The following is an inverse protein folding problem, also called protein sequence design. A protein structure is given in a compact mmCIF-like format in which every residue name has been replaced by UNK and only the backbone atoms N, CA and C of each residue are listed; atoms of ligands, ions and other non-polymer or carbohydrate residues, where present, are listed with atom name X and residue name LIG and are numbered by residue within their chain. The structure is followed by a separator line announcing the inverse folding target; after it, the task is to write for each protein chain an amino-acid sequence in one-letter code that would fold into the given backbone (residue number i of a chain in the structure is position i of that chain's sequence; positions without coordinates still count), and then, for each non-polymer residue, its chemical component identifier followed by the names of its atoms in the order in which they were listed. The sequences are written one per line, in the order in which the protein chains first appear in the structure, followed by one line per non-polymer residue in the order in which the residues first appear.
data_IF_798262661097
#
_entry.id   IF_798262661097
#
_cell.length_a   1.000
_cell.length_b   1.000
_cell.length_c   1.000
_cell.angle_alpha   90.00
_cell.angle_beta   90.00
_cell.angle_gamma   90.00
#
_symmetry.space_group_name_H-M   'P 1'
#
loop_
_entity.id
_entity.type
_entity.pdbx_description
1 polymer ?
#
# COMPACT_ATOMS: atom_id res chain seq x y z
N UNK A 1 -35.93 -50.78 -12.10
CA UNK A 1 -34.32 -50.61 -12.22
C UNK A 1 -34.15 -49.21 -12.99
N UNK A 2 -33.69 -47.94 -12.55
CA UNK A 2 -33.76 -46.74 -12.82
C UNK A 2 -32.10 -46.68 -12.60
N UNK A 3 -31.00 -46.52 -13.95
CA UNK A 3 -29.99 -46.33 -13.50
C UNK A 3 -29.48 -44.88 -12.96
N UNK A 4 -29.47 -44.45 -12.34
CA UNK A 4 -29.15 -43.03 -11.81
C UNK A 4 -27.20 -42.90 -12.32
N UNK A 5 -27.28 -42.06 -13.51
CA UNK A 5 -25.86 -41.31 -14.10
C UNK A 5 -25.40 -40.85 -13.36
N UNK A 6 -24.55 -40.45 -12.78
CA UNK A 6 -24.02 -39.38 -12.17
C UNK A 6 -23.06 -38.52 -12.94
N UNK A 7 -23.78 -37.74 -13.37
CA UNK A 7 -22.37 -36.75 -14.39
C UNK A 7 -21.06 -36.27 -13.60
N UNK A 8 -20.06 -36.38 -13.08
CA UNK A 8 -19.14 -35.74 -13.09
C UNK A 8 -18.44 -34.79 -13.39
N UNK A 9 -19.19 -33.64 -13.54
CA UNK A 9 -18.48 -32.21 -13.85
C UNK A 9 -17.42 -31.56 -13.13
N UNK A 10 -15.83 -32.45 -14.19
CA UNK A 10 -14.90 -31.97 -13.95
C UNK A 10 -14.70 -30.82 -14.24
N UNK A 11 -14.80 -29.76 -13.43
CA UNK A 11 -14.52 -28.31 -13.54
C UNK A 11 -13.03 -28.47 -13.81
N UNK A 12 -12.29 -28.35 -14.97
CA UNK A 12 -11.53 -27.82 -15.43
C UNK A 12 -11.08 -26.11 -15.19
N UNK A 13 -10.84 -25.99 -13.72
CA UNK A 13 -10.76 -24.59 -13.13
C UNK A 13 -9.19 -24.35 -14.38
N UNK A 14 -9.18 -23.52 -15.19
CA UNK A 14 -7.92 -22.73 -15.82
C UNK A 14 -7.09 -22.14 -14.67
N UNK A 15 -6.82 -22.91 -13.90
CA UNK A 15 -5.36 -21.95 -12.93
C UNK A 15 -4.31 -21.88 -13.66
N UNK A 16 -4.34 -20.48 -14.46
CA UNK A 16 -3.21 -20.03 -15.23
C UNK A 16 -1.86 -19.67 -14.08
N UNK A 17 -1.23 -20.84 -13.98
CA UNK A 17 -0.08 -20.85 -12.84
C UNK A 17 0.66 -19.53 -12.46
N UNK A 18 0.24 -19.18 -11.80
CA UNK A 18 1.29 -17.77 -11.33
C UNK A 18 2.64 -18.27 -11.27
N UNK A 19 3.20 -19.43 -10.93
CA UNK A 19 4.69 -20.20 -11.05
C UNK A 19 5.16 -19.96 -12.47
N UNK A 20 4.49 -19.87 -13.25
CA UNK A 20 4.72 -19.50 -14.83
C UNK A 20 5.10 -18.34 -15.36
N UNK A 21 5.07 -17.32 -14.45
CA UNK A 21 4.60 -15.92 -14.64
C UNK A 21 6.32 -15.23 -14.36
N UNK A 22 6.93 -14.28 -14.75
CA UNK A 22 8.28 -13.70 -14.35
C UNK A 22 7.90 -12.36 -13.49
N UNK A 23 8.18 -12.29 -12.42
CA UNK A 23 8.14 -10.77 -11.69
C UNK A 23 9.09 -10.19 -11.10
N UNK A 24 9.21 -9.06 -11.30
CA UNK A 24 10.06 -7.95 -11.08
C UNK A 24 9.90 -7.32 -9.81
N UNK A 25 10.73 -7.25 -8.52
CA UNK A 25 10.04 -5.97 -7.79
C UNK A 25 11.62 -4.76 -8.19
N UNK A 26 10.54 -3.77 -8.53
CA UNK A 26 11.16 -2.47 -9.19
C UNK A 26 11.08 -1.37 -8.01
N UNK A 27 12.19 -0.78 -7.34
CA UNK A 27 11.57 0.06 -6.39
C UNK A 27 12.23 1.43 -6.28
N UNK A 28 11.80 2.27 -5.44
CA UNK A 28 12.69 3.91 -4.87
C UNK A 28 12.22 3.71 -3.49
N UNK A 29 13.53 3.69 -2.77
CA UNK A 29 13.66 3.84 -1.25
C UNK A 29 14.39 5.29 -0.73
N UNK A 30 14.07 5.98 -0.16
CA UNK A 30 15.30 7.31 0.34
C UNK A 30 15.50 6.93 1.37
N UNK A 31 14.82 5.95 2.50
CA UNK A 31 15.64 6.32 4.15
C UNK A 31 15.43 4.46 3.92
N UNK A 32 15.27 4.06 3.39
CA UNK A 32 15.45 1.85 3.43
C UNK A 32 14.01 1.53 3.90
N UNK A 33 12.73 1.84 4.30
CA UNK A 33 11.72 1.49 4.28
C UNK A 33 10.75 1.08 3.53
N UNK A 34 11.25 1.25 2.34
CA UNK A 34 10.26 0.62 1.02
C UNK A 34 11.33 0.00 0.71
N UNK A 35 12.59 0.08 0.68
CA UNK A 35 13.53 -1.30 0.51
C UNK A 35 13.40 -2.52 1.53
N UNK A 36 12.74 -2.26 2.43
CA UNK A 36 12.57 -3.68 3.76
C UNK A 36 11.10 -4.18 3.04
N UNK A 37 10.16 -3.61 2.59
CA UNK A 37 9.21 -4.37 2.01
C UNK A 37 9.55 -4.58 0.57
N UNK A 38 10.20 -4.42 -0.31
CA UNK A 38 10.47 -4.70 -1.74
C UNK A 38 11.31 -6.21 -1.12
N UNK A 39 12.41 -6.09 -0.18
CA UNK A 39 13.39 -7.58 -0.04
C UNK A 39 12.75 -8.38 0.63
N UNK A 40 11.37 -8.18 1.31
CA UNK A 40 10.02 -9.20 1.80
C UNK A 40 9.26 -9.65 0.91
N UNK A 41 9.03 -8.87 -0.21
CA UNK A 41 7.93 -9.24 -1.27
C UNK A 41 8.96 -10.05 -2.16
N UNK A 42 10.45 -9.66 -2.41
CA UNK A 42 11.68 -10.33 -3.16
C UNK A 42 11.71 -12.14 -2.56
N UNK A 43 11.51 -12.10 -1.22
CA UNK A 43 11.86 -13.32 -0.48
C UNK A 43 10.39 -13.91 -0.19
N UNK A 44 9.21 -13.61 -0.76
CA UNK A 44 7.93 -14.58 -0.37
C UNK A 44 7.57 -15.08 -1.67
N UNK A 45 7.95 -13.92 -3.04
CA UNK A 45 7.94 -14.27 -4.62
C UNK A 45 8.99 -15.13 -5.13
N UNK A 46 10.22 -15.18 -4.83
CA UNK A 46 11.24 -15.69 -5.17
C UNK A 46 11.84 -14.53 -6.84
N UNK A 47 11.45 -13.71 -6.74
CA UNK A 47 11.23 -12.68 -7.66
C UNK A 47 12.94 -11.96 -7.91
N UNK A 48 12.57 -11.34 -9.24
CA UNK A 48 14.36 -10.74 -9.30
C UNK A 48 13.61 -9.15 -8.54
N UNK A 49 14.56 -8.63 -8.10
CA UNK A 49 14.85 -7.26 -7.78
C UNK A 49 15.32 -6.25 -7.95
N UNK A 50 14.94 -4.93 -8.10
CA UNK A 50 15.67 -3.54 -8.51
C UNK A 50 15.67 -2.41 -7.85
N UNK A 51 16.67 -1.83 -7.48
CA UNK A 51 16.23 -0.57 -7.04
C UNK A 51 16.28 0.86 -7.78
N UNK A 52 15.43 1.53 -8.21
CA UNK A 52 15.44 2.69 -8.46
C UNK A 52 16.51 3.52 -8.17
N UNK A 53 17.56 4.15 -8.40
CA UNK A 53 18.76 5.42 -7.87
C UNK A 53 18.57 6.39 -8.83
N UNK A 54 18.43 7.51 -7.81
CA UNK A 54 18.93 8.84 -8.19
C UNK A 54 19.61 9.51 -8.94
N UNK A 55 20.33 10.11 -9.68
CA UNK A 55 21.82 10.06 -10.28
C UNK A 55 22.39 10.78 -9.27
N UNK A 56 21.44 11.94 -8.81
CA UNK A 56 21.93 12.96 -7.84
C UNK A 56 21.33 12.56 -6.31
N UNK A 57 21.88 11.88 -5.49
CA UNK A 57 20.77 10.94 -4.04
C UNK A 57 20.49 12.36 -3.00
N UNK A 58 18.86 12.24 -2.98
CA UNK A 58 18.47 12.98 -1.94
C UNK A 58 19.60 13.50 -0.59
N UNK A 59 19.99 14.21 -0.29
CA UNK A 59 20.78 14.26 0.79
C UNK A 59 20.40 15.68 1.47
N UNK A 60 20.74 15.60 2.82
CA UNK A 60 20.34 16.55 3.96
C UNK A 60 19.71 15.42 4.63
N UNK A 61 18.31 16.81 5.41
CA UNK A 61 17.41 15.62 6.38
C UNK A 61 15.93 15.96 5.64
N UNK A 62 15.16 15.67 6.30
CA UNK A 62 13.95 15.83 6.11
C UNK A 62 13.24 16.86 5.40
N UNK A 63 13.84 17.89 5.87
CA UNK A 63 13.20 19.12 5.19
C UNK A 63 13.55 19.28 4.01
N UNK A 64 15.20 19.06 3.74
CA UNK A 64 15.72 19.27 2.41
C UNK A 64 15.30 18.23 1.20
N UNK A 65 14.67 17.39 1.42
CA UNK A 65 14.12 16.19 0.75
C UNK A 65 12.52 16.72 0.20
N UNK A 66 12.18 17.13 1.17
CA UNK A 66 10.61 17.99 1.15
C UNK A 66 11.04 18.85 0.16
N UNK A 67 11.56 20.22 0.55
CA UNK A 67 12.07 21.53 -0.70
C UNK A 67 12.54 20.76 -1.60
N UNK A 68 13.08 19.62 -1.76
CA UNK A 68 13.95 19.28 -3.09
C UNK A 68 12.58 18.59 -4.21
N UNK A 69 11.87 17.78 -3.41
CA UNK A 69 11.51 17.02 -3.77
C UNK A 69 9.68 18.10 -4.55
N UNK A 70 9.70 18.64 -3.15
CA UNK A 70 7.99 20.18 -4.06
C UNK A 70 8.77 20.90 -5.33
N UNK A 71 10.09 21.10 -5.01
CA UNK A 71 10.61 21.90 -6.22
C UNK A 71 10.31 21.23 -7.54
N UNK A 72 11.00 20.07 -7.30
CA UNK A 72 10.54 19.07 -8.54
C UNK A 72 9.25 18.90 -9.42
N UNK A 73 8.27 18.82 -8.39
CA UNK A 73 7.17 18.59 -8.31
C UNK A 73 6.47 19.33 -9.21
N UNK A 74 6.89 20.63 -9.04
CA UNK A 74 6.23 21.76 -9.27
C UNK A 74 6.63 22.41 -10.61
N UNK A 75 7.86 22.17 -10.98
CA UNK A 75 8.62 22.60 -11.97
C UNK A 75 8.17 21.63 -12.97
N UNK A 76 7.82 20.27 -12.61
CA UNK A 76 8.16 19.47 -13.75
C UNK A 76 9.67 18.81 -13.93
N UNK A 77 10.02 19.14 -13.81
CA UNK A 77 11.94 18.62 -14.08
C UNK A 77 12.34 17.58 -12.56
N UNK A 78 12.10 16.36 -13.29
CA UNK A 78 12.23 15.19 -11.94
C UNK A 78 13.69 14.84 -12.42
N UNK A 79 13.89 14.32 -11.25
CA UNK A 79 15.08 13.83 -10.96
C UNK A 79 15.62 12.44 -12.04
N UNK A 80 16.98 12.81 -13.01
CA UNK A 80 17.56 11.62 -13.52
C UNK A 80 17.79 10.46 -12.65
N UNK A 81 17.31 9.52 -13.07
CA UNK A 81 17.61 8.10 -12.44
C UNK A 81 18.69 7.39 -13.28
N UNK A 82 19.17 6.50 -12.43
CA UNK A 82 20.63 5.46 -13.15
C UNK A 82 19.44 5.03 -13.90
N UNK A 83 20.40 4.15 -15.20
CA UNK A 83 19.91 3.48 -16.27
C UNK A 83 19.33 2.06 -15.45
N UNK A 84 18.15 1.13 -15.50
CA UNK A 84 17.43 0.31 -14.86
C UNK A 84 18.36 -0.81 -15.78
N UNK A 85 19.10 -2.03 -14.84
CA UNK A 85 19.68 -2.93 -15.47
C UNK A 85 18.93 -4.30 -15.76
N UNK A 86 18.01 -4.08 -15.31
CA UNK A 86 16.90 -5.50 -15.74
C UNK A 86 15.87 -5.09 -16.98
N UNK A 87 15.60 -5.92 -17.83
CA UNK A 87 14.68 -5.59 -19.29
C UNK A 87 13.47 -5.24 -18.61
N UNK A 88 12.63 -4.69 -18.66
CA UNK A 88 11.35 -4.93 -18.54
C UNK A 88 10.30 -5.86 -18.88
N UNK A 89 10.74 -5.23 -20.13
CA UNK A 89 10.00 -6.40 -21.33
C UNK A 89 10.07 -7.87 -20.65
N UNK A 90 10.99 -8.24 -20.01
CA UNK A 90 11.04 -9.67 -20.22
C UNK A 90 10.54 -10.09 -18.73
N UNK A 91 9.48 -9.27 -17.85
CA UNK A 91 8.64 -9.64 -17.44
C UNK A 91 7.25 -9.34 -17.23
N UNK A 92 6.65 -10.19 -16.56
CA UNK A 92 4.80 -9.79 -16.80
C UNK A 92 4.07 -8.97 -15.81
N UNK A 93 4.85 -9.30 -14.57
CA UNK A 93 4.26 -8.63 -13.24
C UNK A 93 5.67 -7.25 -13.07
N UNK A 94 5.14 -6.60 -12.57
CA UNK A 94 6.00 -5.54 -11.73
C UNK A 94 5.33 -5.09 -10.70
N UNK A 95 5.90 -5.44 -9.30
CA UNK A 95 5.66 -4.93 -8.32
C UNK A 95 6.27 -3.54 -7.99
N UNK A 96 5.86 -2.38 -8.10
CA UNK A 96 6.22 -0.67 -8.48
C UNK A 96 6.65 -0.28 -7.16
N UNK A 97 7.61 0.01 -6.34
CA UNK A 97 7.66 0.41 -4.61
C UNK A 97 7.83 1.85 -4.88
N UNK A 98 7.66 2.80 -3.78
CA UNK A 98 7.72 4.02 -3.83
C UNK A 98 7.65 4.15 -2.20
N UNK A 99 8.06 5.46 -1.74
CA UNK A 99 7.17 5.86 -0.70
C UNK A 99 6.54 7.21 -1.17
N UNK A 100 5.06 7.69 -0.05
CA UNK A 100 4.86 8.40 -1.32
C UNK A 100 5.01 9.99 -0.43
N UNK A 101 4.94 11.25 -1.46
CA UNK A 101 5.40 12.18 -1.36
C UNK A 101 4.54 12.98 -1.94
N UNK A 102 3.81 13.81 -1.31
CA UNK A 102 2.89 14.90 -1.49
C UNK A 102 1.57 14.26 -1.95
N UNK A 103 1.46 13.04 -1.44
CA UNK A 103 0.02 11.96 -2.00
C UNK A 103 0.38 11.00 -3.44
N UNK A 104 1.38 11.65 -3.71
CA UNK A 104 1.98 10.63 -4.77
C UNK A 104 2.66 9.64 -4.51
N UNK A 105 3.46 9.07 -5.77
CA UNK A 105 4.33 8.70 -5.41
C UNK A 105 6.29 9.27 -6.09
N UNK A 106 7.08 9.01 -5.38
CA UNK A 106 8.27 9.74 -5.33
C UNK A 106 8.75 10.02 -6.08
N UNK A 107 9.69 11.49 -6.83
CA UNK A 107 9.80 11.78 -7.87
C UNK A 107 10.54 11.36 -8.90
N UNK A 108 11.94 10.22 -8.74
CA UNK A 108 12.43 9.23 -9.06
C UNK A 108 11.50 8.42 -9.90
N UNK A 109 10.15 7.62 -9.27
CA UNK A 109 9.38 7.06 -9.68
C UNK A 109 8.44 7.59 -11.14
N UNK A 110 8.45 8.81 -11.10
CA UNK A 110 8.40 9.64 -12.21
C UNK A 110 9.11 9.76 -13.01
N UNK A 111 9.95 9.93 -13.15
CA UNK A 111 11.18 9.37 -13.92
C UNK A 111 11.51 8.27 -14.77
N UNK A 112 11.57 7.03 -14.00
CA UNK A 112 10.87 5.78 -14.38
C UNK A 112 9.72 5.15 -15.26
N UNK A 113 8.41 6.19 -15.02
CA UNK A 113 7.42 5.23 -15.53
C UNK A 113 7.52 6.53 -17.10
N UNK A 114 7.71 7.91 -16.96
CA UNK A 114 8.49 8.04 -18.12
C UNK A 114 8.78 7.43 -19.10
N UNK A 115 10.17 7.32 -18.36
CA UNK A 115 11.42 6.74 -19.14
C UNK A 115 11.58 5.67 -19.79
N UNK A 116 10.76 4.48 -19.26
CA UNK A 116 10.26 3.19 -19.51
C UNK A 116 8.69 2.52 -20.41
N UNK A 117 8.58 1.64 -21.30
CA UNK A 117 7.72 1.52 -21.61
C UNK A 117 7.02 0.26 -20.58
N UNK A 118 6.14 0.31 -20.18
CA UNK A 118 5.31 -0.64 -19.03
C UNK A 118 3.85 -1.18 -20.03
N UNK A 119 4.06 -0.96 -21.22
CA UNK A 119 2.67 -1.72 -22.29
C UNK A 119 2.64 -2.78 -21.77
N UNK A 120 1.25 -3.44 -21.46
CA UNK A 120 1.17 -4.46 -21.30
C UNK A 120 1.24 -5.37 -20.14
N UNK A 121 1.99 -4.53 -19.45
CA UNK A 121 2.22 -5.23 -18.15
C UNK A 121 1.12 -4.85 -16.38
N UNK A 122 1.25 -6.50 -16.00
CA UNK A 122 0.55 -5.99 -14.65
C UNK A 122 1.68 -5.29 -13.55
N UNK A 123 1.00 -4.00 -13.44
CA UNK A 123 1.98 -3.64 -12.23
C UNK A 123 1.21 -3.07 -10.95
N UNK A 124 1.91 -3.84 -9.90
CA UNK A 124 1.31 -4.03 -8.64
C UNK A 124 1.73 -2.79 -7.68
N UNK A 125 1.26 -1.74 -7.59
CA UNK A 125 1.74 -0.65 -6.65
C UNK A 125 2.62 -1.18 -4.91
N UNK A 126 3.24 -0.74 -4.57
CA UNK A 126 3.71 -0.82 -3.29
C UNK A 126 3.73 -0.32 -2.61
N UNK A 127 3.82 0.60 -1.65
CA UNK A 127 4.05 1.72 -1.22
C UNK A 127 4.16 1.61 0.50
N UNK A 128 5.13 3.06 0.98
CA UNK A 128 5.30 3.35 2.16
C UNK A 128 4.77 4.81 2.89
N UNK A 129 4.32 5.37 3.83
CA UNK A 129 4.03 6.15 4.37
C UNK A 129 3.83 6.89 5.53
N UNK A 130 3.58 8.04 5.93
CA UNK A 130 3.49 8.45 6.98
C UNK A 130 1.73 8.45 7.24
N UNK A 131 1.02 9.07 6.49
CA UNK A 131 -0.40 8.71 6.81
C UNK A 131 -1.10 7.73 5.51
N UNK A 132 -0.87 7.88 4.87
CA UNK A 132 -1.39 6.81 3.69
C UNK A 132 -0.91 7.48 2.72
N UNK A 133 -2.39 7.68 1.18
CA UNK A 133 -1.79 7.87 -0.01
C UNK A 133 -1.80 6.90 -1.35
N UNK A 134 -2.17 5.65 -1.18
CA UNK A 134 -1.95 4.16 -1.92
C UNK A 134 -3.20 4.67 -2.95
N UNK A 135 -4.49 5.13 -2.66
CA UNK A 135 -5.09 5.42 -3.87
C UNK A 135 -4.97 6.14 -4.70
N UNK A 136 -4.39 7.10 -3.74
CA UNK A 136 -4.31 8.35 -4.89
C UNK A 136 -3.09 8.30 -6.08
N UNK A 137 -1.90 7.82 -5.57
CA UNK A 137 -1.09 7.09 -6.08
C UNK A 137 -1.12 6.51 -7.19
N UNK A 138 -1.71 4.88 -7.09
CA UNK A 138 -2.22 4.36 -7.64
C UNK A 138 -3.23 4.86 -8.88
N UNK A 139 -4.28 5.85 -8.52
CA UNK A 139 -5.10 6.65 -9.98
C UNK A 139 -3.89 7.10 -10.56
N UNK A 140 -2.48 7.92 -9.93
CA UNK A 140 -2.10 8.57 -10.75
C UNK A 140 -1.19 7.72 -11.75
N UNK A 141 -0.82 6.26 -11.01
CA UNK A 141 -0.23 5.88 -12.11
C UNK A 141 -1.03 4.61 -13.08
N UNK A 142 -1.93 5.07 -12.67
CA UNK A 142 -2.85 4.51 -14.39
C UNK A 142 -3.09 5.68 -15.05
N UNK A 143 -2.85 6.56 -14.69
CA UNK A 143 -3.21 8.16 -15.80
C UNK A 143 -1.91 8.50 -16.68
N UNK A 144 -0.48 7.84 -15.66
CA UNK A 144 0.88 7.69 -16.12
C UNK A 144 0.64 6.33 -17.32
N UNK A 145 0.32 5.45 -16.89
CA UNK A 145 0.74 4.74 -17.42
C UNK A 145 -0.70 3.68 -18.31
N UNK A 146 -1.10 4.24 -18.85
CA UNK A 146 -2.97 4.05 -19.34
C UNK A 146 -2.74 2.61 -20.09
N UNK A 147 -1.86 2.10 -20.62
CA UNK A 147 -1.38 0.46 -21.50
C UNK A 147 -0.98 -0.36 -20.56
N UNK A 148 -0.44 0.12 -19.46
CA UNK A 148 -0.29 -1.22 -18.27
C UNK A 148 -1.78 -1.49 -17.35
N UNK A 149 -1.31 -2.79 -16.81
CA UNK A 149 -2.83 -3.22 -16.38
C UNK A 149 -2.40 -2.87 -14.70
N UNK A 150 -2.90 -1.61 -13.77
CA UNK A 150 -2.92 -1.52 -12.80
C UNK A 150 -3.68 -2.14 -11.68
N UNK A 151 -2.93 -2.83 -10.61
CA UNK A 151 -3.84 -3.66 -9.86
C UNK A 151 -4.10 -3.04 -8.59
N UNK A 152 -5.16 -3.84 -7.51
CA UNK A 152 -4.97 -3.15 -6.16
C UNK A 152 -3.35 -3.37 -5.67
N UNK A 153 -3.06 -2.40 -4.52
CA UNK A 153 -2.07 -2.72 -4.31
C UNK A 153 -1.63 -2.67 -2.79
N UNK A 154 -0.68 -2.91 -2.10
CA UNK A 154 -0.33 -2.71 -0.56
C UNK A 154 0.27 -1.53 -0.47
N UNK A 155 -0.33 -1.33 0.80
CA UNK A 155 0.66 0.07 1.47
C UNK A 155 0.66 0.09 2.73
N UNK A 156 2.48 0.67 3.54
CA UNK A 156 1.94 0.38 4.96
C UNK A 156 2.46 1.73 5.46
N UNK A 157 1.74 2.22 6.63
CA UNK A 157 2.92 3.40 7.61
C UNK A 157 4.30 2.92 7.45
N UNK A 158 5.52 3.97 7.46
CA UNK A 158 6.45 3.41 7.76
C UNK A 158 6.70 3.09 9.66
N UNK A 159 5.87 3.64 10.41
CA UNK A 159 5.99 3.53 11.93
C UNK A 159 5.70 2.10 12.13
N UNK A 160 4.94 1.24 11.08
CA UNK A 160 4.43 0.13 11.13
C UNK A 160 5.26 -0.77 9.84
N UNK A 161 5.99 -0.45 9.71
CA UNK A 161 6.80 -1.56 8.54
C UNK A 161 7.23 -2.94 8.95
N UNK A 162 7.21 -2.91 10.16
CA UNK A 162 7.89 -4.37 11.07
C UNK A 162 6.57 -5.40 10.98
N UNK A 163 5.19 -5.03 10.41
CA UNK A 163 4.08 -5.43 10.42
C UNK A 163 4.15 -6.23 8.99
N UNK A 164 5.05 -5.74 7.78
CA UNK A 164 4.75 -5.59 6.14
C UNK A 164 4.92 -7.24 5.99
N UNK A 165 5.66 -8.18 6.70
CA UNK A 165 5.95 -9.50 6.41
C UNK A 165 4.69 -10.33 6.23
N UNK A 166 4.35 -9.84 7.29
CA UNK A 166 2.50 -10.94 7.65
C UNK A 166 1.64 -9.93 6.65
N UNK A 167 1.48 -8.81 6.89
CA UNK A 167 0.65 -8.52 6.09
C UNK A 167 0.65 -8.60 4.24
N UNK A 168 2.02 -8.62 3.57
CA UNK A 168 2.53 -8.87 2.45
C UNK A 168 1.92 -10.46 2.17
N UNK A 169 2.26 -11.55 3.47
CA UNK A 169 1.69 -12.51 3.00
C UNK A 169 0.27 -12.84 2.59
N UNK A 170 -0.14 -12.57 3.75
CA UNK A 170 -2.06 -12.38 3.91
C UNK A 170 -2.23 -11.66 1.92
N UNK A 171 -1.79 -10.38 1.89
CA UNK A 171 -2.04 -9.56 1.04
C UNK A 171 -1.58 -10.77 -0.93
N UNK A 172 -0.64 -11.67 -0.64
CA UNK A 172 0.34 -11.47 -1.82
C UNK A 172 -1.11 -13.34 -2.25
N UNK A 173 -1.56 -13.87 -1.13
CA UNK A 173 -2.09 -14.93 -1.15
C UNK A 173 -3.77 -14.65 -1.72
N UNK A 174 -4.38 -13.24 -0.90
CA UNK A 174 -5.29 -12.98 -1.36
C UNK A 174 -5.92 -12.66 -3.09
N UNK A 175 -4.59 -12.13 -3.31
CA UNK A 175 -4.60 -11.45 -4.94
C UNK A 175 -4.28 -12.36 -5.90
N UNK A 176 -3.70 -13.82 -5.56
CA UNK A 176 -3.67 -14.74 -6.48
C UNK A 176 -2.25 -15.02 -6.97
N UNK A 177 -1.30 -13.88 -6.36
CA UNK A 177 0.73 -14.24 -6.44
C UNK A 177 1.41 -14.71 -5.26
N UNK A 178 0.28 -15.58 -4.64
CA UNK A 178 1.12 -16.81 -3.48
C UNK A 178 0.57 -17.69 -3.41
N UNK A 179 0.39 -19.46 -3.28
CA UNK A 179 -0.35 -20.15 -3.49
C UNK A 179 -0.56 -19.74 -1.66
N UNK A 180 -1.56 -20.51 -1.36
CA UNK A 180 -2.11 -20.64 0.41
C UNK A 180 -3.42 -20.61 0.34
N UNK A 181 -4.28 -20.61 1.65
CA UNK A 181 -5.63 -20.16 2.57
C UNK A 181 -5.39 -19.31 3.19
N UNK A 182 -6.23 -18.25 3.10
CA UNK A 182 -6.33 -17.30 4.16
C UNK A 182 -7.55 -16.68 4.46
N UNK A 183 -8.71 -16.83 5.51
CA UNK A 183 -9.71 -16.69 5.71
C UNK A 183 -9.93 -14.93 5.22
N UNK A 184 -11.12 -14.75 4.97
CA UNK A 184 -11.55 -13.62 4.55
C UNK A 184 -11.71 -12.78 6.05
N UNK A 185 -11.26 -11.27 5.33
CA UNK A 185 -11.35 -10.35 6.87
C UNK A 185 -13.08 -10.24 6.90
N UNK A 186 -13.75 -10.13 7.96
CA UNK A 186 -14.61 -9.91 8.23
C UNK A 186 -15.07 -8.15 7.70
N UNK A 187 -16.13 -7.89 7.03
CA UNK A 187 -16.91 -6.57 7.09
C UNK A 187 -16.72 -6.07 8.32
N UNK A 188 -16.15 -4.75 7.87
CA UNK A 188 -16.73 -3.78 9.19
C UNK A 188 -17.87 -3.67 9.29
N UNK A 189 -18.56 -3.50 10.99
CA UNK A 189 -19.65 -2.91 11.46
C UNK A 189 -20.70 -1.82 10.92
N UNK A 190 -21.65 -1.98 11.30
CA UNK A 190 -22.66 -0.51 11.17
C UNK A 190 -21.56 0.53 11.50
N UNK A 191 -21.48 1.69 11.25
CA UNK A 191 -20.88 3.20 11.89
C UNK A 191 -22.04 3.37 13.05
N UNK A 192 -21.08 3.26 13.96
CA UNK A 192 -22.18 3.84 15.48
C UNK A 192 -21.40 5.00 16.31
N UNK A 193 -21.53 6.02 16.89
CA UNK A 193 -21.61 7.15 17.44
C UNK A 193 -20.58 6.56 18.47
N UNK A 194 -19.39 7.13 18.78
CA UNK A 194 -17.88 6.79 19.13
C UNK A 194 -18.20 6.69 21.06
N UNK A 195 -17.91 6.09 21.50
CA UNK A 195 -18.22 5.64 23.11
C UNK A 195 -17.00 6.52 23.39
N UNK A 196 -16.60 6.57 25.28
CA UNK A 196 -15.31 7.01 25.40
C UNK A 196 -14.67 6.40 25.41
N UNK A 197 -14.58 4.95 25.22
CA UNK A 197 -13.45 3.77 25.45
C UNK A 197 -13.02 3.97 23.70
N UNK A 198 -13.57 3.75 22.79
CA UNK A 198 -13.29 4.69 21.52
C UNK A 198 -12.41 5.51 21.10
N UNK A 199 -12.81 6.72 21.70
CA UNK A 199 -12.52 7.32 21.94
C UNK A 199 -10.90 7.60 22.39
N UNK A 200 -10.99 7.27 23.93
CA UNK A 200 -9.60 6.34 24.04
C UNK A 200 -8.33 5.56 23.40
N UNK A 201 -8.93 4.61 22.44
CA UNK A 201 -8.49 3.83 21.47
C UNK A 201 -8.42 4.93 20.56
N UNK A 202 -8.81 5.82 19.75
CA UNK A 202 -8.27 6.32 18.95
C UNK A 202 -6.75 7.72 19.15
N UNK A 203 -7.22 7.87 20.63
CA UNK A 203 -6.55 9.27 20.66
C UNK A 203 -5.20 8.20 21.16
N UNK A 204 -4.90 6.85 21.65
CA UNK A 204 -3.98 6.46 21.95
C UNK A 204 -2.86 6.01 20.87
N UNK A 205 -3.77 5.62 19.61
CA UNK A 205 -3.03 5.34 18.31
C UNK A 205 -2.65 6.44 17.48
N UNK A 206 -3.10 7.35 17.91
CA UNK A 206 -3.00 8.69 16.65
C UNK A 206 -1.88 9.94 17.73
N UNK A 207 -1.53 9.71 18.93
CA UNK A 207 -0.67 10.30 19.93
C UNK A 207 0.49 10.65 19.36
N UNK A 208 1.29 9.70 18.49
CA UNK A 208 2.55 9.85 18.11
C UNK A 208 2.39 10.51 16.27
N UNK A 209 1.23 10.86 16.33
CA UNK A 209 1.02 11.31 14.83
C UNK A 209 0.73 12.41 15.03
N UNK A 210 1.72 13.47 13.92
CA UNK A 210 2.11 14.98 13.93
C UNK A 210 0.95 16.01 13.65
N UNK A 211 0.34 15.92 12.87
CA UNK A 211 -0.76 16.25 12.16
C UNK A 211 -2.18 16.17 13.23
N UNK A 212 -3.06 16.80 13.28
CA UNK A 212 -3.97 17.09 13.43
C UNK A 212 -5.41 16.56 12.60
N UNK A 213 -5.75 15.01 12.90
CA UNK A 213 -6.45 14.52 12.35
C UNK A 213 -8.08 14.56 12.89
N UNK A 214 -8.21 15.40 13.58
CA UNK A 214 -9.72 16.02 13.98
C UNK A 214 -10.02 15.37 14.92
N UNK A 215 -11.61 15.42 15.07
CA UNK A 215 -12.54 14.27 16.42
C UNK A 215 -13.17 13.13 15.75
N UNK A 216 -12.91 12.18 16.41
CA UNK A 216 -14.02 11.43 16.18
C UNK A 216 -15.61 10.94 16.10
N UNK A 217 -16.33 10.75 15.31
CA UNK A 217 -17.97 10.80 15.36
C UNK A 217 -18.42 9.54 14.97
N UNK A 218 -18.16 8.88 14.61
CA UNK A 218 -18.50 7.53 13.84
C UNK A 218 -17.50 6.35 14.12
N UNK A 219 -18.00 5.03 14.21
CA UNK A 219 -16.87 4.17 14.66
C UNK A 219 -17.68 2.55 14.14
N UNK A 220 -16.94 1.54 12.96
CA UNK A 220 -17.16 0.29 12.53
C UNK A 220 -16.19 -0.28 12.90
N UNK A 221 -16.38 -1.41 13.79
CA UNK A 221 -15.49 -2.19 13.72
C UNK A 221 -15.41 -3.51 13.38
N UNK A 222 -14.41 -4.65 12.85
CA UNK A 222 -14.54 -5.91 13.28
C UNK A 222 -13.32 -6.52 14.08
N UNK A 223 -13.88 -7.63 13.92
CA UNK A 223 -12.79 -8.99 14.85
C UNK A 223 -12.49 -9.47 13.87
N UNK A 224 -10.92 -10.01 14.03
CA UNK A 224 -9.97 -11.04 13.65
C UNK A 224 -9.78 -12.01 14.53
N UNK A 225 -9.20 -13.41 14.15
CA UNK A 225 -8.07 -13.95 15.10
C UNK A 225 -7.48 -13.21 16.12
N UNK A 226 -6.56 -12.18 15.22
CA UNK A 226 -5.44 -11.57 16.18
C UNK A 226 -5.74 -10.41 16.71
N UNK A 227 -6.51 -9.32 16.00
CA UNK A 227 -6.84 -7.84 16.11
C UNK A 227 -8.35 -7.81 16.51
N UNK A 228 -8.69 -6.62 16.98
CA UNK A 228 -9.64 -5.97 16.71
C UNK A 228 -9.69 -4.20 16.03
N UNK A 229 -9.89 -4.48 14.30
CA UNK A 229 -10.14 -3.23 14.03
C UNK A 229 -10.80 -2.46 13.92
N UNK A 230 -10.09 -1.16 14.06
CA UNK A 230 -11.62 0.05 13.72
C UNK A 230 -11.73 1.14 12.75
N UNK A 231 -12.61 1.75 12.18
CA UNK A 231 -12.70 2.49 10.89
C UNK A 231 -13.75 3.41 11.75
N UNK A 232 -12.65 4.85 12.09
CA UNK A 232 -13.61 6.20 12.47
C UNK A 232 -13.80 6.56 11.27
N UNK A 233 -15.14 7.45 11.42
CA UNK A 233 -14.94 8.76 10.47
C UNK A 233 -14.79 9.68 11.13
N UNK A 234 -14.08 10.83 10.50
CA UNK A 234 -13.36 12.04 11.63
C UNK A 234 -13.48 13.16 11.38
N UNK A 235 -14.29 14.23 11.95
CA UNK A 235 -14.24 15.89 11.52
C UNK A 235 -13.02 16.43 11.87
N UNK A 236 -13.02 17.77 10.59
CA UNK A 236 -11.49 18.43 11.23
C UNK A 236 -12.15 19.75 10.54
N UNK A 237 -11.98 20.45 11.09
CA UNK A 237 -11.80 22.22 10.91
C UNK A 237 -10.27 22.81 10.44
N UNK A 238 -10.77 22.70 8.74
CA UNK A 238 -9.23 23.78 8.37
C UNK A 238 -9.33 25.06 9.16
N UNK A 239 -8.10 25.37 9.02
CA UNK A 239 -7.71 26.70 9.70
C UNK A 239 -8.40 27.79 8.40
N UNK A 240 -9.37 27.87 7.34
CA UNK A 240 -10.11 28.83 6.93
C UNK A 240 -11.64 28.69 7.27
N UNK A 241 -11.96 27.80 8.13
CA UNK A 241 -13.01 27.43 8.57
C UNK A 241 -13.81 25.94 8.18
N UNK A 242 -13.54 25.96 7.25
CA UNK A 242 -13.75 24.65 6.16
C UNK A 242 -14.35 23.44 6.79
N UNK A 243 -15.27 22.24 6.98
CA UNK A 243 -15.56 20.92 7.30
C UNK A 243 -15.02 20.40 6.39
N UNK A 244 -14.46 19.21 6.80
CA UNK A 244 -13.70 18.11 6.42
C UNK A 244 -13.73 16.74 6.52
N UNK A 245 -13.97 15.69 5.83
CA UNK A 245 -14.08 14.57 6.55
C UNK A 245 -13.41 13.91 6.08
N UNK A 246 -12.66 12.65 6.89
CA UNK A 246 -12.05 11.33 6.99
C UNK A 246 -12.26 10.16 7.28
N UNK A 247 -11.55 9.32 7.13
CA UNK A 247 -11.93 8.11 7.80
C UNK A 247 -10.20 7.90 8.47
N UNK A 248 -10.49 7.00 9.22
CA UNK A 248 -9.51 6.46 10.15
C UNK A 248 -9.10 5.23 10.55
N UNK A 249 -8.29 4.55 10.18
CA UNK A 249 -7.91 2.81 10.44
C UNK A 249 -6.97 2.98 11.57
N UNK A 250 -7.32 2.13 13.01
CA UNK A 250 -6.94 2.01 13.41
C UNK A 250 -7.28 0.38 13.75
N UNK A 251 -5.66 -0.45 14.11
CA UNK A 251 -5.53 -1.64 14.81
C UNK A 251 -5.14 -2.01 16.36
N UNK A 252 -6.07 -3.00 16.97
CA UNK A 252 -5.30 -3.43 18.26
C UNK A 252 -5.60 -5.21 18.22
N UNK A 253 -3.70 -5.26 18.61
CA UNK A 253 -3.40 -6.59 19.02
C UNK A 253 -4.43 -7.36 20.14
N UNK A 254 -5.04 -8.56 19.64
CA UNK A 254 -5.32 -9.09 20.89
C UNK A 254 -4.26 -9.60 21.60
N UNK A 255 -3.29 -9.48 22.22
CA UNK A 255 -2.48 -10.01 22.70
C UNK A 255 -2.16 -9.67 23.93
N UNK A 256 -1.85 -9.94 25.17
CA UNK A 256 -1.58 -8.89 26.39
C UNK A 256 -1.23 -7.68 26.16
N UNK A 257 -1.23 -6.25 26.64
CA UNK A 257 -0.72 -5.10 26.32
C UNK A 257 -0.43 -4.47 25.08
N UNK A 258 -1.02 -5.24 23.40
CA UNK A 258 -1.48 -4.46 22.73
C UNK A 258 -1.06 -3.48 22.72
N UNK A 259 -0.97 -2.01 22.22
CA UNK A 259 -0.85 -0.87 22.23
C UNK A 259 -1.84 -0.78 20.56
N UNK A 260 -3.20 0.41 20.49
CA UNK A 260 -3.15 0.52 19.75
C UNK A 260 -2.68 1.50 18.28
N UNK A 261 -2.66 0.53 17.01
CA UNK A 261 -1.80 1.29 16.20
C UNK A 261 -2.67 1.86 14.94
N UNK A 262 -2.23 3.43 14.57
CA UNK A 262 -2.79 3.59 13.66
C UNK A 262 -2.33 3.25 12.52
N UNK A 263 -3.41 2.76 11.87
CA UNK A 263 -2.46 2.78 10.30
C UNK A 263 -3.10 3.25 8.90
N UNK A 264 -3.55 4.12 8.90
CA UNK A 264 -3.90 4.70 7.72
C UNK A 264 -5.18 5.90 7.84
N UNK A 265 -4.88 7.30 7.37
CA UNK A 265 -5.91 8.23 6.78
C UNK A 265 -6.30 8.30 5.18
N UNK A 266 -7.68 8.14 5.14
CA UNK A 266 -8.29 8.12 3.63
C UNK A 266 -8.76 9.78 3.56
N UNK A 267 -8.14 10.69 3.15
CA UNK A 267 -9.39 12.07 3.02
C UNK A 267 -10.30 11.95 1.37
#
# INVERSE_FOLDING_TARGET
MRKLLLSLAMVTGIATSFAQQKVLVLYYSENGTTKTVAEELQKQLGADIEAVEAVEAYTGDFQATIQRGNKERESGQWPAIKAIKKNIKDYDIIFLGYPIWFGTYAMPIATLVKENDFAGKTIVPFCTFGSGGLNTSSEALKKALPKANIKQGYGVRTARVAAAAKELDRFLIENGYKEGEVAPLPAYGELVPVTPEDSAVFSAACSTYQFPLGTPKMVGKRETETTTDYKFTVKSTGMNGEESASTVYVTVGKEEGAQPEFTEVVR
#
